data_IF_516025424003
#
_entry.id   IF_516025424003
#
_cell.length_a   1.000
_cell.length_b   1.000
_cell.length_c   1.000
_cell.angle_alpha   90.00
_cell.angle_beta   90.00
_cell.angle_gamma   90.00
#
_symmetry.space_group_name_H-M   'P 1'
#
loop_
_entity.id
_entity.type
_entity.pdbx_description
1 polymer ?
#
# COMPACT_ATOMS: atom_id res chain seq x y z
N UNK A 1 19.09 -24.61 -15.84
CA UNK A 1 18.52 -23.67 -14.41
C UNK A 1 18.52 -22.23 -14.33
N UNK A 2 18.00 -21.37 -14.96
CA UNK A 2 18.11 -20.37 -15.03
C UNK A 2 17.10 -19.59 -13.37
N UNK A 3 17.75 -19.03 -12.23
CA UNK A 3 17.40 -18.67 -11.33
C UNK A 3 16.22 -17.32 -11.54
N UNK A 4 15.13 -17.65 -11.34
CA UNK A 4 14.23 -16.54 -11.56
C UNK A 4 14.67 -15.30 -11.32
N UNK A 5 14.70 -14.47 -11.17
CA UNK A 5 15.40 -13.12 -11.08
C UNK A 5 14.49 -12.08 -10.48
N UNK A 6 14.37 -12.40 -9.04
CA UNK A 6 13.85 -12.21 -8.09
C UNK A 6 13.15 -9.92 -8.35
N UNK A 7 11.96 -10.15 -9.18
CA UNK A 7 11.50 -8.72 -10.08
C UNK A 7 10.97 -7.76 -9.06
N UNK A 8 11.38 -8.20 -7.56
CA UNK A 8 10.91 -6.94 -7.21
C UNK A 8 11.51 -5.35 -7.20
N UNK A 9 10.77 -5.30 -7.94
CA UNK A 9 11.62 -3.03 -8.08
C UNK A 9 10.38 -2.47 -6.90
N UNK A 10 11.03 -1.82 -5.28
CA UNK A 10 10.26 -1.06 -4.64
C UNK A 10 9.64 0.06 -5.72
N UNK A 11 8.24 0.29 -6.04
CA UNK A 11 7.93 1.25 -6.63
C UNK A 11 6.98 1.78 -5.36
N UNK A 12 7.19 3.05 -5.26
CA UNK A 12 6.59 3.96 -4.80
C UNK A 12 5.34 4.36 -5.46
N UNK A 13 3.86 4.41 -4.45
CA UNK A 13 3.16 4.89 -5.54
C UNK A 13 2.22 6.07 -4.47
N UNK A 14 1.44 7.02 -5.24
CA UNK A 14 0.50 7.94 -4.12
C UNK A 14 -0.54 6.73 -4.07
N UNK A 15 -1.19 7.50 -2.82
CA UNK A 15 -2.77 6.86 -2.59
C UNK A 15 -3.34 8.11 -2.78
N UNK A 16 -4.97 7.88 -3.66
CA UNK A 16 -6.26 8.27 -3.66
C UNK A 16 -7.33 8.19 -3.02
N UNK A 17 -6.84 7.00 -2.01
CA UNK A 17 -8.34 6.82 -1.23
C UNK A 17 -8.12 5.62 0.26
N UNK A 18 -8.19 6.07 0.76
CA UNK A 18 -8.22 4.82 2.14
C UNK A 18 -9.29 4.98 2.86
N UNK A 19 -10.21 3.53 2.86
CA UNK A 19 -11.19 3.21 3.83
C UNK A 19 -11.21 3.16 4.93
N UNK A 20 -12.20 3.38 5.78
CA UNK A 20 -12.47 3.55 7.31
C UNK A 20 -12.92 2.26 7.58
N UNK A 21 -12.20 1.04 7.62
CA UNK A 21 -12.71 -0.03 8.22
C UNK A 21 -11.39 -1.15 9.00
N UNK A 22 -11.75 -2.17 9.62
CA UNK A 22 -10.90 -2.93 10.99
C UNK A 22 -9.49 -3.55 9.32
N UNK A 23 -10.12 -3.36 8.05
CA UNK A 23 -8.83 -3.85 7.15
C UNK A 23 -9.15 -3.22 6.11
N UNK A 24 -8.15 -1.68 6.14
CA UNK A 24 -8.34 -0.74 5.38
C UNK A 24 -7.59 -0.87 3.94
N UNK A 25 -8.97 -0.73 2.90
CA UNK A 25 -8.60 -0.55 1.45
C UNK A 25 -7.84 0.12 1.03
N UNK A 26 -6.76 0.04 0.61
CA UNK A 26 -6.08 0.72 -0.12
C UNK A 26 -6.26 1.33 -1.61
N UNK A 27 -6.70 2.61 -2.00
CA UNK A 27 -6.03 2.40 -3.58
C UNK A 27 -5.19 3.77 -4.18
N UNK A 28 -4.37 3.05 -5.15
CA UNK A 28 -2.98 4.09 -5.64
C UNK A 28 -3.45 4.67 -6.82
N UNK A 29 -3.26 5.70 -7.40
CA UNK A 29 -3.35 6.55 -8.25
C UNK A 29 -3.22 6.01 -9.93
N UNK A 30 -1.98 5.01 -9.63
CA UNK A 30 -1.64 4.05 -11.04
C UNK A 30 -2.06 2.81 -10.04
N UNK A 31 -1.46 2.09 -10.98
CA UNK A 31 -0.80 0.82 -11.57
C UNK A 31 0.30 0.43 -10.06
N UNK A 32 -0.04 -0.53 -9.04
CA UNK A 32 1.15 -0.37 -8.33
C UNK A 32 1.97 -1.63 -8.40
N UNK A 33 1.93 -2.52 -9.25
CA UNK A 33 2.98 -3.83 -9.65
C UNK A 33 2.98 -4.58 -8.26
N UNK A 34 2.44 -4.34 -7.15
CA UNK A 34 2.74 -5.23 -6.04
C UNK A 34 2.17 -6.76 -6.10
N UNK A 35 2.42 -7.47 -5.14
CA UNK A 35 1.85 -8.88 -5.26
C UNK A 35 1.17 -9.10 -3.88
N UNK A 36 0.44 -10.03 -3.59
CA UNK A 36 -0.09 -10.00 -2.54
C UNK A 36 0.87 -10.85 -1.20
N UNK A 37 1.28 -10.92 -0.08
CA UNK A 37 1.85 -10.74 0.58
C UNK A 37 3.51 -9.82 1.10
N UNK A 38 3.31 -8.73 0.25
CA UNK A 38 4.46 -8.16 0.18
C UNK A 38 4.02 -6.53 1.60
N UNK A 39 4.53 -6.72 2.05
CA UNK A 39 4.94 -5.38 2.89
C UNK A 39 5.12 -4.55 2.51
N UNK A 40 4.51 -3.45 2.85
CA UNK A 40 4.33 -1.84 2.93
C UNK A 40 4.32 -1.29 3.79
N UNK A 41 4.68 -0.03 3.20
CA UNK A 41 4.60 1.14 4.43
C UNK A 41 4.01 2.15 3.66
N UNK A 42 2.42 2.33 4.94
CA UNK A 42 1.61 3.37 4.42
C UNK A 42 1.91 4.99 5.45
N UNK A 43 2.10 5.71 4.51
CA UNK A 43 1.87 7.47 5.00
C UNK A 43 1.31 8.41 4.45
N UNK A 44 0.07 8.31 5.35
CA UNK A 44 -0.89 9.25 5.31
C UNK A 44 -0.79 10.42 5.93
N UNK A 45 -0.26 11.36 5.48
CA UNK A 45 -0.31 13.04 6.75
C UNK A 45 -1.48 13.46 6.90
N UNK A 46 -1.70 14.10 8.15
CA UNK A 46 -3.16 14.57 8.24
C UNK A 46 -3.73 15.32 7.36
N UNK A 47 -3.48 16.34 6.54
CA UNK A 47 -3.82 17.07 5.42
C UNK A 47 -4.84 16.54 4.72
N UNK A 48 -4.79 15.09 5.21
CA UNK A 48 -5.76 14.08 3.80
C UNK A 48 -6.63 13.50 4.95
N UNK A 49 -7.16 14.32 6.44
CA UNK A 49 -8.19 14.40 7.45
C UNK A 49 -7.68 12.68 8.06
N UNK A 50 -7.03 11.76 7.16
CA UNK A 50 -6.64 10.48 7.84
C UNK A 50 -5.18 10.58 8.51
N UNK A 51 -4.70 10.35 9.52
CA UNK A 51 -3.17 10.26 10.19
C UNK A 51 -2.61 8.70 9.94
N UNK A 52 -1.99 8.58 9.20
CA UNK A 52 -1.07 6.62 9.50
C UNK A 52 0.25 7.10 9.30
N UNK A 53 1.00 7.02 10.03
CA UNK A 53 2.51 7.57 10.07
C UNK A 53 3.36 6.79 10.32
N UNK A 54 3.80 5.99 9.08
CA UNK A 54 4.99 5.13 8.50
C UNK A 54 4.86 3.88 9.05
N UNK A 55 3.82 3.69 8.75
CA UNK A 55 2.68 2.01 9.22
C UNK A 55 3.04 0.73 8.81
N UNK A 56 3.63 0.22 8.67
CA UNK A 56 4.03 -1.36 8.26
C UNK A 56 2.81 -2.06 8.15
N UNK A 57 3.03 -2.78 6.78
CA UNK A 57 1.37 -3.35 6.40
C UNK A 57 1.58 -4.77 5.77
N UNK A 58 1.26 -5.81 5.74
CA UNK A 58 1.64 -6.97 4.92
C UNK A 58 -0.10 -7.04 4.07
N UNK A 59 -0.02 -6.65 3.03
CA UNK A 59 -1.55 -6.45 1.82
C UNK A 59 -1.77 -7.71 1.17
N UNK A 60 -2.88 -7.81 0.95
CA UNK A 60 -3.39 -8.30 -0.28
C UNK A 60 -4.09 -7.87 -1.22
N UNK A 61 -4.08 -8.30 -2.44
CA UNK A 61 -3.55 -7.33 -3.42
C UNK A 61 -5.50 -8.08 -3.64
N UNK A 62 -6.45 -6.76 -4.60
CA UNK A 62 -7.17 -7.30 -5.12
C UNK A 62 -7.50 -6.63 -6.26
N UNK A 63 -6.81 -5.87 -6.65
CA UNK A 63 -6.69 -5.52 -8.50
C UNK A 63 -5.44 -4.86 -8.56
N UNK A 64 -5.31 -4.28 -9.81
CA UNK A 64 -3.85 -3.42 -10.12
C UNK A 64 -4.04 -2.15 -9.17
N UNK A 65 -4.83 -1.59 -8.82
CA UNK A 65 -4.50 -0.24 -7.83
C UNK A 65 -4.94 -0.29 -6.70
N UNK A 66 -5.67 -1.62 -5.94
CA UNK A 66 -6.25 -1.61 -4.74
C UNK A 66 -5.73 -2.86 -4.00
N UNK A 67 -5.51 -2.54 -2.89
CA UNK A 67 -5.15 -3.82 -1.51
C UNK A 67 -5.94 -3.41 -0.40
N UNK A 68 -5.79 -4.68 -0.13
CA UNK A 68 -6.37 -4.66 1.77
C UNK A 68 -4.88 -5.07 2.63
N UNK A 69 -5.32 -4.27 3.60
CA UNK A 69 -4.03 -3.73 4.76
C UNK A 69 -4.58 -4.80 5.85
N UNK A 70 -3.48 -4.69 7.07
CA UNK A 70 -4.19 -5.50 8.32
C UNK A 70 -3.93 -4.36 9.67
N UNK A 71 -4.26 -3.02 8.77
CA UNK A 71 -3.99 -1.93 9.80
C UNK A 71 -5.80 -1.29 9.75
N UNK A 72 -5.87 -1.35 11.27
CA UNK A 72 -6.78 -0.71 11.29
C UNK A 72 -7.28 0.64 11.41
N UNK A 73 -8.02 0.95 10.56
CA UNK A 73 -8.97 2.51 10.68
C UNK A 73 -9.94 3.22 11.32
N UNK A 74 -10.40 2.05 11.36
CA UNK A 74 -12.41 2.18 12.40
C UNK A 74 -12.10 3.66 13.09
N UNK A 75 -11.04 3.84 13.96
CA UNK A 75 -10.96 4.90 15.12
C UNK A 75 -10.19 5.84 14.36
N UNK A 76 -10.17 6.07 13.06
CA UNK A 76 -9.50 7.32 12.42
C UNK A 76 -10.60 7.68 11.39
N UNK A 77 -10.13 9.31 11.15
CA UNK A 77 -11.35 10.34 10.51
C UNK A 77 -10.73 9.90 8.96
N UNK A 78 -11.95 9.78 8.49
CA UNK A 78 -12.21 9.90 6.76
C UNK A 78 -11.00 10.12 5.96
N UNK A 79 -10.49 9.48 5.15
CA UNK A 79 -9.46 10.21 3.95
C UNK A 79 -10.13 10.92 3.18
N UNK A 80 -9.68 12.35 3.04
CA UNK A 80 -10.26 13.03 1.83
C UNK A 80 -8.87 13.69 1.56
N UNK A 81 -8.74 13.40 -0.08
CA UNK A 81 -7.90 13.48 -1.26
C UNK A 81 -7.81 15.50 -0.84
N UNK A 82 -6.80 16.25 -0.57
CA UNK A 82 -6.84 17.43 -0.87
C UNK A 82 -7.76 18.39 -1.96
N UNK A 83 -7.82 19.23 -1.81
CA UNK A 83 -8.08 20.09 -3.56
C UNK A 83 -6.96 20.59 -4.59
N UNK A 84 -6.19 20.87 -3.66
CA UNK A 84 -4.72 21.48 -4.05
C UNK A 84 -3.42 20.29 -3.51
N UNK A 85 -2.48 20.38 -4.10
CA UNK A 85 -1.26 18.98 -3.77
C UNK A 85 -0.64 19.79 -2.19
N UNK A 86 -0.79 18.80 -0.99
CA UNK A 86 -0.06 19.41 0.02
C UNK A 86 1.25 19.73 -0.30
N UNK A 87 1.41 21.33 0.44
CA UNK A 87 2.25 21.59 0.59
C UNK A 87 4.02 20.90 1.09
N UNK A 88 3.55 19.59 1.43
CA UNK A 88 4.67 19.34 1.94
C UNK A 88 5.01 17.77 1.66
N UNK A 89 3.96 17.08 1.68
CA UNK A 89 4.00 15.58 1.67
C UNK A 89 2.92 14.83 0.81
N UNK A 90 2.19 13.88 -0.43
CA UNK A 90 1.72 13.25 -0.57
C UNK A 90 1.24 11.74 0.00
N UNK A 91 0.02 11.43 0.32
CA UNK A 91 -0.46 9.98 0.93
C UNK A 91 0.46 9.24 -0.09
N UNK A 92 1.06 8.27 0.30
CA UNK A 92 1.78 7.66 -0.27
C UNK A 92 2.05 6.13 -0.08
N UNK A 93 2.20 5.20 -0.37
CA UNK A 93 2.53 3.81 0.30
C UNK A 93 3.97 3.07 -0.52
N UNK A 94 4.89 2.78 0.10
CA UNK A 94 6.23 2.42 0.02
C UNK A 94 6.34 0.84 0.25
N UNK A 95 7.22 -0.02 -0.38
CA UNK A 95 7.25 -1.49 -0.36
C UNK A 95 8.69 -1.19 0.36
N UNK A 96 8.77 -2.39 1.25
CA UNK A 96 10.08 -2.32 1.57
C UNK A 96 10.43 -3.61 2.13
N UNK A 97 9.46 -5.21 1.39
CA UNK A 97 9.21 -6.66 1.62
C UNK A 97 8.70 -6.92 0.87
N UNK A 98 8.97 -8.41 0.18
CA UNK A 98 7.92 -9.10 -0.49
C UNK A 98 7.88 -10.71 -0.63
N UNK A 99 7.60 -11.36 -0.76
CA UNK A 99 7.23 -12.62 -1.09
C UNK A 99 7.29 -13.03 -2.57
N UNK A 100 8.64 -13.14 -3.31
CA UNK A 100 8.95 -13.48 -4.17
C UNK A 100 8.01 -14.74 -4.81
N UNK A 101 7.34 -14.97 -5.59
CA UNK A 101 6.25 -15.79 -6.06
C UNK A 101 7.28 -17.04 -6.54
N UNK A 102 8.31 -17.89 -6.51
CA UNK A 102 9.26 -18.66 -6.97
C UNK A 102 9.81 -19.76 -5.59
N UNK A 103 9.04 -19.75 -4.56
CA UNK A 103 8.98 -21.12 -3.79
C UNK A 103 7.30 -21.85 -3.63
N UNK A 104 6.81 -22.62 -4.74
CA UNK A 104 5.60 -23.24 -4.56
C UNK A 104 6.12 -24.25 -5.91
N UNK A 105 7.17 -25.04 -5.95
CA UNK A 105 7.01 -26.12 -6.42
C UNK A 105 7.47 -27.34 -5.49
N UNK A 106 6.28 -27.79 -4.63
CA UNK A 106 5.68 -28.96 -3.68
C UNK A 106 5.89 -29.86 -4.68
N UNK A 107 6.75 -31.10 -4.12
CA UNK A 107 7.30 -32.35 -4.49
C UNK A 107 6.47 -33.16 -5.02
#
# INVERSE_FOLDING_TARGET
MTSPAANFTPVRRLISAVTIAEQAVVTTTADHGYSTGDWVRLIVPGVYGMVIDYEPTKITVTSTTQFRTNVDTSYRLAFVAPTAPPAFTNAQVVPFGGVSVTDVTDP
#
